data_IF_405151137882
#
_entry.id   IF_405151137882
#
_cell.length_a   1.000
_cell.length_b   1.000
_cell.length_c   1.000
_cell.angle_alpha   90.00
_cell.angle_beta   90.00
_cell.angle_gamma   90.00
#
_symmetry.space_group_name_H-M   'P 1'
#
loop_
_entity.id
_entity.type
_entity.pdbx_description
1 polymer ?
#
# COMPACT_ATOMS: atom_id res chain seq x y z
N UNK A 1 9.85 -9.45 -7.07
CA UNK A 1 8.90 -8.68 -6.15
C UNK A 1 9.54 -7.03 -6.17
N UNK A 2 9.01 -6.36 -5.97
CA UNK A 2 9.49 -4.95 -5.39
C UNK A 2 9.57 -5.22 -4.33
N UNK A 3 10.15 -4.59 -3.60
CA UNK A 3 10.61 -4.23 -1.76
C UNK A 3 9.80 -2.61 -0.96
N UNK A 4 9.92 -2.79 -0.25
CA UNK A 4 9.84 -1.15 0.94
C UNK A 4 10.93 -1.34 1.13
N UNK A 5 11.73 0.08 1.44
CA UNK A 5 12.98 0.38 1.95
C UNK A 5 12.64 1.26 3.53
N UNK A 6 12.52 0.66 4.12
CA UNK A 6 12.34 1.87 5.55
C UNK A 6 13.97 1.94 6.09
N UNK A 7 13.54 3.63 6.22
CA UNK A 7 14.77 4.36 6.52
C UNK A 7 14.37 4.52 8.58
N UNK A 8 14.78 4.22 9.40
CA UNK A 8 14.37 3.89 11.10
C UNK A 8 15.20 3.97 11.77
N UNK A 9 16.78 4.01 11.62
CA UNK A 9 18.16 4.05 12.23
C UNK A 9 18.22 5.93 12.36
N UNK A 10 18.75 6.27 13.57
CA UNK A 10 18.32 7.86 13.86
C UNK A 10 20.08 7.83 13.27
N UNK A 11 19.72 9.52 12.25
CA UNK A 11 20.47 9.87 12.03
C UNK A 11 21.26 8.78 10.76
N UNK A 12 20.24 8.18 10.21
CA UNK A 12 20.27 7.91 8.50
C UNK A 12 20.34 8.40 7.54
N UNK A 13 20.79 8.68 6.68
CA UNK A 13 21.16 9.34 4.99
C UNK A 13 21.05 8.10 4.21
N UNK A 14 20.27 9.02 3.12
CA UNK A 14 19.69 8.47 2.27
C UNK A 14 20.43 9.33 0.63
N UNK A 15 21.12 9.32 0.25
CA UNK A 15 21.97 9.93 -0.75
C UNK A 15 22.00 8.16 -2.14
N UNK A 16 22.47 9.09 -3.54
CA UNK A 16 22.28 8.18 -4.47
C UNK A 16 24.43 8.05 -4.97
N UNK A 17 24.40 6.88 -5.50
CA UNK A 17 25.68 6.41 -5.94
C UNK A 17 25.52 5.51 -7.15
N UNK A 18 26.24 5.81 -8.08
CA UNK A 18 25.97 5.05 -9.16
C UNK A 18 24.65 4.71 -9.79
N UNK A 19 23.79 5.43 -9.88
CA UNK A 19 22.35 5.27 -10.14
C UNK A 19 21.59 4.31 -9.06
N UNK A 20 22.18 4.33 -8.23
CA UNK A 20 21.60 3.35 -6.80
C UNK A 20 21.72 4.17 -5.79
N UNK A 21 20.49 3.83 -4.94
CA UNK A 21 20.53 4.15 -3.86
C UNK A 21 21.17 4.12 -2.52
N UNK A 22 21.97 4.91 -2.30
CA UNK A 22 22.85 4.76 -0.73
C UNK A 22 22.30 5.15 0.47
N UNK A 23 22.26 3.83 1.35
CA UNK A 23 21.99 4.22 2.78
C UNK A 23 22.91 4.33 3.48
N UNK A 24 23.21 5.05 4.46
CA UNK A 24 24.36 5.09 5.30
C UNK A 24 23.73 5.73 6.51
N UNK A 25 24.07 4.69 7.68
CA UNK A 25 24.08 4.61 9.31
C UNK A 25 25.49 4.74 9.98
N UNK A 26 25.40 5.03 10.97
CA UNK A 26 26.59 4.88 12.20
C UNK A 26 27.81 3.79 12.07
N UNK A 27 26.87 2.24 11.45
CA UNK A 27 27.65 1.35 11.27
C UNK A 27 28.35 0.54 9.80
N UNK A 28 26.85 0.98 8.96
CA UNK A 28 26.90 0.59 7.92
C UNK A 28 26.54 1.09 6.71
N UNK A 29 27.44 1.01 5.32
CA UNK A 29 26.54 1.47 4.06
C UNK A 29 26.18 0.50 3.43
N UNK A 30 24.75 0.63 2.54
CA UNK A 30 24.55 -0.34 2.28
C UNK A 30 24.30 0.41 0.63
N UNK A 31 24.22 -0.18 -0.55
CA UNK A 31 24.14 0.24 -2.25
C UNK A 31 22.55 -0.55 -2.17
N UNK A 32 21.30 0.20 -2.70
CA UNK A 32 20.00 -0.38 -2.87
C UNK A 32 19.61 -0.48 -4.38
N UNK A 33 19.62 -1.14 -4.98
CA UNK A 33 19.47 -0.97 -6.85
C UNK A 33 17.91 -0.32 -6.86
N UNK A 34 17.42 0.54 -7.82
CA UNK A 34 16.16 1.05 -7.70
C UNK A 34 15.46 0.46 -8.42
N UNK A 35 15.46 -0.46 -9.27
CA UNK A 35 14.51 -1.57 -9.80
C UNK A 35 14.13 -2.79 -8.42
N UNK A 36 14.80 -3.10 -7.28
CA UNK A 36 14.01 -3.26 -6.28
C UNK A 36 13.30 -2.92 -4.96
N UNK A 37 12.87 -1.38 -5.41
CA UNK A 37 11.93 -0.51 -4.36
C UNK A 37 11.16 -0.24 -5.08
N UNK A 38 10.13 -0.57 -4.52
CA UNK A 38 8.59 -0.04 -4.68
C UNK A 38 8.20 1.42 -3.93
N UNK A 39 8.72 1.56 -2.79
CA UNK A 39 8.47 2.74 -1.97
C UNK A 39 9.55 2.99 -0.95
N UNK A 40 9.74 3.89 0.02
CA UNK A 40 10.48 4.33 0.89
C UNK A 40 10.18 5.07 2.15
N UNK A 41 10.21 4.50 2.93
CA UNK A 41 9.54 5.22 4.45
C UNK A 41 10.84 5.95 5.05
N UNK A 42 10.77 7.47 5.24
CA UNK A 42 11.60 8.30 6.04
C UNK A 42 11.47 8.74 6.95
N UNK A 43 12.22 8.21 8.31
CA UNK A 43 11.64 8.84 9.84
C UNK A 43 12.32 9.81 9.84
N UNK A 44 11.49 11.18 10.60
CA UNK A 44 11.66 12.70 11.03
C UNK A 44 13.27 12.78 10.70
N UNK A 45 14.43 11.66 11.92
CA UNK A 45 15.77 11.99 11.85
C UNK A 45 16.64 11.17 10.73
N UNK A 46 16.17 10.93 9.63
CA UNK A 46 16.61 10.65 8.52
C UNK A 46 17.19 11.65 7.22
N UNK A 47 17.97 12.16 7.35
CA UNK A 47 19.05 12.90 6.29
C UNK A 47 18.48 12.55 4.64
N UNK A 48 18.10 13.43 3.86
CA UNK A 48 17.88 13.02 2.36
C UNK A 48 18.85 13.92 1.58
N UNK A 49 19.35 13.71 0.55
CA UNK A 49 20.07 14.38 -0.85
C UNK A 49 18.80 14.68 -1.60
N UNK A 50 18.65 16.03 -2.24
CA UNK A 50 17.58 16.08 -3.26
C UNK A 50 18.12 14.93 -4.52
N UNK A 51 19.16 14.73 -4.88
CA UNK A 51 19.49 13.25 -6.06
C UNK A 51 18.75 12.53 -5.63
N UNK A 52 18.93 11.69 -4.32
CA UNK A 52 17.46 10.87 -4.41
C UNK A 52 16.14 11.29 -3.87
N UNK A 53 16.01 12.27 -3.56
CA UNK A 53 14.63 12.46 -4.56
C UNK A 53 14.18 12.51 -5.44
N UNK A 54 15.45 13.37 -6.72
CA UNK A 54 15.13 13.45 -7.60
C UNK A 54 15.10 11.85 -8.62
N UNK A 55 15.80 11.14 -8.43
CA UNK A 55 16.51 9.66 -8.22
C UNK A 55 14.77 8.68 -8.34
N UNK A 56 14.54 8.91 -6.98
CA UNK A 56 12.94 8.31 -6.79
C UNK A 56 11.79 8.81 -7.51
N UNK A 57 11.41 10.07 -7.84
CA UNK A 57 10.60 10.65 -8.93
C UNK A 57 10.97 9.99 -9.92
N UNK A 58 12.08 9.91 -10.32
CA UNK A 58 12.06 9.78 -12.13
C UNK A 58 12.16 8.16 -12.10
N UNK A 59 12.40 7.13 -11.16
CA UNK A 59 11.78 5.97 -11.02
C UNK A 59 10.14 5.47 -10.69
N UNK A 60 9.28 6.36 -9.88
CA UNK A 60 8.09 6.20 -9.75
C UNK A 60 8.56 5.53 -8.48
N UNK A 61 9.34 6.10 -7.63
CA UNK A 61 9.48 5.48 -6.11
C UNK A 61 8.74 6.31 -5.18
N UNK A 62 7.54 5.99 -4.65
CA UNK A 62 7.22 7.22 -3.56
C UNK A 62 7.78 6.90 -2.11
N UNK A 63 8.32 8.38 -1.71
CA UNK A 63 8.95 8.83 -0.36
C UNK A 63 7.67 8.79 0.17
N UNK A 64 7.61 8.14 1.32
CA UNK A 64 6.95 8.31 2.80
C UNK A 64 7.92 8.96 3.95
N UNK A 65 7.14 10.28 4.31
CA UNK A 65 7.27 11.02 5.73
C UNK A 65 6.59 10.32 6.61
N UNK A 66 7.03 9.73 7.25
CA UNK A 66 6.87 8.89 8.62
C UNK A 66 7.34 9.86 9.93
N UNK A 67 5.86 9.85 10.58
CA UNK A 67 6.38 10.80 12.13
C UNK A 67 7.36 9.51 13.33
N UNK A 68 7.42 10.12 14.44
CA UNK A 68 8.12 9.51 15.22
C UNK A 68 7.28 8.05 15.96
N UNK A 69 5.72 8.00 15.50
CA UNK A 69 4.77 7.04 15.89
C UNK A 69 4.74 6.04 14.71
N UNK A 70 5.30 6.68 13.50
CA UNK A 70 5.44 5.71 12.62
C UNK A 70 4.04 5.87 11.52
N UNK A 71 3.09 7.24 11.74
CA UNK A 71 1.93 7.46 11.04
C UNK A 71 2.45 8.44 9.68
N UNK A 72 2.17 8.50 8.50
CA UNK A 72 2.15 9.00 7.16
C UNK A 72 2.08 10.03 7.60
N UNK A 73 3.29 11.72 7.64
CA UNK A 73 2.90 12.86 7.41
C UNK A 73 2.63 13.27 5.71
N UNK A 74 3.34 12.77 5.02
CA UNK A 74 3.57 13.30 3.59
C UNK A 74 4.10 12.59 2.81
N UNK A 75 4.12 12.77 1.57
CA UNK A 75 4.75 11.98 0.10
C UNK A 75 4.88 13.23 -0.72
N UNK A 76 6.60 12.68 -1.00
CA UNK A 76 7.01 12.98 -2.55
C UNK A 76 6.27 11.71 -3.78
N UNK A 77 5.73 11.93 -4.55
CA UNK A 77 5.81 11.24 -6.37
C UNK A 77 5.73 12.16 -7.05
N UNK A 78 5.92 11.30 -8.34
CA UNK A 78 5.95 11.91 -9.69
C UNK A 78 4.91 12.36 -10.18
N UNK A 79 5.06 13.95 -10.63
CA UNK A 79 4.24 14.79 -11.25
C UNK A 79 3.57 14.18 -12.39
N UNK A 80 4.36 13.16 -13.25
CA UNK A 80 3.87 12.04 -14.59
C UNK A 80 2.97 11.33 -14.72
N UNK A 81 2.24 11.12 -13.48
CA UNK A 81 0.63 10.68 -13.43
C UNK A 81 -0.67 11.76 -13.82
N UNK A 82 -0.38 12.17 -14.94
CA UNK A 82 -1.09 13.07 -16.14
C UNK A 82 -2.02 12.66 -16.33
N UNK A 83 -2.30 11.53 -15.92
CA UNK A 83 -3.71 10.67 -15.95
C UNK A 83 -4.80 10.91 -15.10
N UNK A 84 -4.61 11.70 -13.94
CA UNK A 84 -5.48 11.54 -12.82
C UNK A 84 -6.53 12.03 -13.52
N UNK A 85 -7.00 12.92 -14.33
CA UNK A 85 -8.12 13.55 -15.31
C UNK A 85 -8.68 12.36 -15.90
N UNK A 86 -8.53 11.65 -16.95
CA UNK A 86 -8.40 10.04 -17.29
C UNK A 86 -8.91 9.33 -16.99
N UNK A 87 -8.25 8.95 -15.28
CA UNK A 87 -8.53 8.24 -14.28
C UNK A 87 -9.71 8.76 -14.07
N UNK A 88 -10.24 10.13 -13.29
CA UNK A 88 -11.17 10.54 -12.57
C UNK A 88 -12.64 10.28 -13.87
N UNK A 89 -12.04 10.65 -15.61
CA UNK A 89 -13.35 10.58 -16.52
C UNK A 89 -13.78 9.41 -16.40
N UNK A 90 -12.73 8.22 -16.00
CA UNK A 90 -12.92 6.77 -16.68
C UNK A 90 -13.72 5.84 -15.17
N UNK A 91 -13.77 6.35 -13.94
CA UNK A 91 -14.27 6.15 -13.10
C UNK A 91 -15.51 6.39 -12.72
N UNK A 92 -15.75 7.73 -13.48
CA UNK A 92 -17.04 8.35 -14.01
C UNK A 92 -17.91 7.71 -14.59
N UNK A 93 -17.36 7.02 -15.73
CA UNK A 93 -17.81 6.23 -16.91
C UNK A 93 -18.02 4.97 -16.12
N UNK A 94 -17.18 4.43 -15.95
CA UNK A 94 -17.21 3.22 -15.00
C UNK A 94 -18.36 3.34 -13.98
N UNK A 95 -18.58 4.22 -13.07
CA UNK A 95 -19.93 4.21 -12.07
C UNK A 95 -21.20 4.29 -12.79
N UNK A 96 -21.46 4.57 -14.07
CA UNK A 96 -22.52 4.90 -14.65
C UNK A 96 -23.11 3.65 -15.87
N UNK A 97 -22.06 2.42 -16.08
CA UNK A 97 -21.96 1.48 -16.30
C UNK A 97 -22.11 0.02 -16.03
N UNK A 98 -22.95 -0.92 -17.18
CA UNK A 98 -24.20 -1.73 -16.15
C UNK A 98 -22.40 -2.99 -15.70
N UNK A 99 -21.50 -2.59 -16.00
CA UNK A 99 -19.97 -3.47 -15.68
C UNK A 99 -19.77 -2.78 -14.24
N UNK A 100 -20.00 -1.70 -13.46
CA UNK A 100 -20.21 -1.18 -12.21
C UNK A 100 -20.94 -2.06 -11.62
N UNK A 101 -22.15 -2.57 -11.75
CA UNK A 101 -23.24 -3.03 -10.78
C UNK A 101 -23.38 -4.57 -10.85
N UNK A 102 -22.07 -5.08 -11.90
CA UNK A 102 -21.99 -6.44 -12.06
C UNK A 102 -20.10 -6.61 -10.95
N UNK A 103 -19.67 -5.34 -11.02
CA UNK A 103 -18.20 -5.40 -10.00
C UNK A 103 -19.67 -5.43 -8.73
N UNK A 104 -20.14 -4.12 -8.31
CA UNK A 104 -20.75 -4.19 -6.81
C UNK A 104 -21.06 -5.48 -6.51
N UNK A 105 -21.68 -6.49 -7.51
CA UNK A 105 -22.15 -7.48 -7.25
C UNK A 105 -21.57 -8.55 -6.41
N UNK A 106 -20.51 -8.80 -7.38
CA UNK A 106 -19.24 -9.62 -7.15
C UNK A 106 -18.64 -9.69 -5.66
N UNK A 107 -18.62 -8.15 -5.29
CA UNK A 107 -18.06 -7.53 -4.11
C UNK A 107 -18.53 -7.60 -3.07
N UNK A 108 -19.96 -7.39 -3.11
CA UNK A 108 -20.60 -8.33 -2.08
C UNK A 108 -21.16 -9.42 -1.63
N UNK A 109 -21.53 -10.54 -2.91
CA UNK A 109 -21.18 -11.46 -2.74
C UNK A 109 -20.05 -12.15 -2.09
N UNK A 110 -18.90 -11.90 -2.43
CA UNK A 110 -17.52 -12.12 -1.60
C UNK A 110 -17.21 -12.01 -0.32
N UNK A 111 -17.77 -10.87 0.07
CA UNK A 111 -17.88 -9.92 1.54
C UNK A 111 -18.67 -10.76 2.05
N UNK A 112 -19.60 -11.60 1.83
CA UNK A 112 -20.93 -12.06 2.83
C UNK A 112 -20.24 -13.63 2.85
N UNK A 113 -19.88 -13.90 1.50
CA UNK A 113 -19.01 -15.28 1.71
C UNK A 113 -17.94 -15.45 3.23
N UNK A 114 -17.03 -14.58 2.82
CA UNK A 114 -16.22 -14.41 4.07
C UNK A 114 -16.70 -13.68 5.31
N UNK A 115 -17.24 -13.50 5.58
CA UNK A 115 -18.23 -13.11 6.72
C UNK A 115 -18.83 -14.48 7.13
N UNK A 116 -19.83 -15.14 6.47
CA UNK A 116 -20.05 -16.71 6.65
C UNK A 116 -18.66 -17.46 7.04
N UNK A 117 -18.12 -17.69 5.97
CA UNK A 117 -17.08 -18.01 6.59
C UNK A 117 -16.48 -17.93 7.74
N UNK A 118 -16.23 -16.58 8.25
CA UNK A 118 -15.93 -16.29 10.01
C UNK A 118 -16.75 -16.53 10.72
N UNK A 119 -18.05 -16.92 10.73
CA UNK A 119 -19.44 -16.79 11.40
C UNK A 119 -19.00 -18.60 11.86
N UNK A 120 -18.53 -19.41 10.94
CA UNK A 120 -18.64 -20.46 11.11
C UNK A 120 -17.63 -21.25 11.54
N UNK A 121 -16.35 -20.12 11.63
CA UNK A 121 -15.54 -20.32 12.18
C UNK A 121 -15.43 -20.40 13.61
N UNK A 122 -16.08 -19.26 13.79
CA UNK A 122 -16.50 -18.33 15.72
C UNK A 122 -17.01 -19.51 16.17
N UNK A 123 -18.10 -20.24 15.13
CA UNK A 123 -19.69 -20.84 16.08
C UNK A 123 -19.51 -22.26 16.06
N UNK A 124 -17.88 -22.59 15.11
CA UNK A 124 -18.21 -24.20 15.35
C UNK A 124 -18.07 -25.03 16.47
N UNK A 125 -17.50 -24.42 17.50
CA UNK A 125 -17.82 -25.49 18.96
C UNK A 125 -19.15 -24.73 19.85
N UNK A 126 -19.55 -24.08 19.40
CA UNK A 126 -21.33 -23.94 19.98
C UNK A 126 -22.41 -24.67 19.82
N UNK A 127 -23.06 -24.92 21.20
CA UNK A 127 -24.14 -25.65 20.88
C UNK A 127 -24.84 -25.13 19.77
N UNK A 128 -25.53 -24.10 19.43
CA UNK A 128 -26.23 -23.61 18.88
C UNK A 128 -25.79 -23.37 17.16
N UNK A 129 -24.72 -24.16 16.74
CA UNK A 129 -23.97 -23.76 15.46
C UNK A 129 -25.19 -23.83 14.24
N UNK A 130 -25.43 -25.13 14.71
CA UNK A 130 -26.48 -25.63 13.44
C UNK A 130 -28.07 -24.76 13.14
N UNK A 131 -28.82 -23.90 14.57
CA UNK A 131 -29.25 -23.03 14.01
C UNK A 131 -28.95 -21.30 13.26
N UNK A 132 -27.73 -21.12 13.54
CA UNK A 132 -27.38 -19.97 13.19
C UNK A 132 -26.75 -20.27 11.15
N UNK A 133 -26.06 -21.74 11.58
CA UNK A 133 -25.66 -22.23 10.07
C UNK A 133 -27.22 -22.14 8.64
N UNK A 134 -28.10 -22.57 9.67
CA UNK A 134 -29.24 -22.59 8.89
C UNK A 134 -29.76 -21.39 8.22
N UNK A 135 -29.88 -20.33 9.51
CA UNK A 135 -30.24 -19.16 8.94
C UNK A 135 -29.08 -18.86 8.08
N UNK A 136 -28.14 -18.70 8.34
CA UNK A 136 -27.31 -18.09 6.83
C UNK A 136 -27.56 -18.65 5.40
N UNK A 137 -28.01 -19.69 5.43
CA UNK A 137 -28.51 -20.62 3.89
C UNK A 137 -30.02 -20.03 4.10
N UNK A 138 -30.63 -19.67 4.55
CA UNK A 138 -31.95 -18.64 3.91
C UNK A 138 -31.85 -16.92 3.64
N UNK A 139 -30.62 -16.88 3.54
CA UNK A 139 -30.04 -14.98 3.25
C UNK A 139 -29.71 -15.28 1.54
N UNK A 140 -29.24 -16.00 0.78
CA UNK A 140 -28.77 -15.95 -0.20
C UNK A 140 -29.67 -16.72 -1.20
#
# INVERSE_FOLDING_TARGET
MSSQLILNKRGARLSVRNGSFLVRSEEQEQSVAVHHISSICLHPSTKLTQDAVLLSIKHNIDLLFIDAKGFPVGRVWSNRFGSISTIRKNQIAFAQSKDAIEWVKDTLLRKADNQLTLIHVLVKDRTDFHVLANLSMELI
#
